data_IF_878197363045
#
_entry.id   IF_878197363045
#
_cell.length_a   1.000
_cell.length_b   1.000
_cell.length_c   1.000
_cell.angle_alpha   90.00
_cell.angle_beta   90.00
_cell.angle_gamma   90.00
#
_symmetry.space_group_name_H-M   'P 1'
#
loop_
_entity.id
_entity.type
_entity.pdbx_description
1 polymer ?
#
# COMPACT_ATOMS: atom_id res chain seq x y z
N UNK A 1 9.86 -13.72 -7.46
CA UNK A 1 9.02 -12.46 -7.81
C UNK A 1 9.63 -12.16 -9.17
N UNK A 2 8.67 -11.69 -9.89
CA UNK A 2 8.99 -10.66 -11.14
C UNK A 2 8.64 -9.18 -11.45
N UNK A 3 9.65 -8.62 -12.43
CA UNK A 3 8.80 -7.35 -13.22
C UNK A 3 9.94 -6.31 -11.57
N UNK A 4 9.18 -4.78 -12.09
CA UNK A 4 9.59 -3.70 -11.08
C UNK A 4 8.40 -3.30 -10.26
N UNK A 5 8.40 -3.50 -9.24
CA UNK A 5 6.97 -2.84 -8.30
C UNK A 5 8.22 -1.42 -7.61
N UNK A 6 7.31 -0.60 -8.11
CA UNK A 6 7.27 1.26 -6.53
C UNK A 6 6.72 0.45 -5.36
N UNK A 7 7.38 0.60 -4.25
CA UNK A 7 6.47 0.10 -3.35
C UNK A 7 7.19 1.02 -2.04
N UNK A 8 6.07 1.74 -1.66
CA UNK A 8 6.10 3.11 -0.51
C UNK A 8 4.93 2.95 0.38
N UNK A 9 5.20 4.01 1.93
CA UNK A 9 4.65 3.85 2.83
C UNK A 9 4.76 5.21 3.41
N UNK A 10 3.63 5.85 4.15
CA UNK A 10 4.04 7.02 5.12
C UNK A 10 4.16 6.60 6.81
N UNK A 11 4.95 7.43 7.09
CA UNK A 11 5.19 7.56 8.96
C UNK A 11 4.13 8.08 9.45
N UNK A 12 3.78 7.78 10.46
CA UNK A 12 2.54 8.77 11.73
C UNK A 12 3.56 10.36 11.65
N UNK A 13 4.74 10.95 11.28
CA UNK A 13 5.35 11.58 11.43
C UNK A 13 5.25 12.32 9.66
N UNK A 14 3.86 11.67 8.79
CA UNK A 14 4.10 12.19 7.20
C UNK A 14 5.56 11.96 6.48
N UNK A 15 5.94 10.98 7.00
CA UNK A 15 7.37 11.11 6.30
C UNK A 15 7.06 9.99 5.02
N UNK A 16 7.56 10.29 3.62
CA UNK A 16 7.32 8.82 2.92
C UNK A 16 8.46 8.45 2.40
N UNK A 17 8.18 7.13 2.39
CA UNK A 17 9.63 5.98 2.16
C UNK A 17 8.73 5.29 0.86
N UNK A 18 10.21 5.08 -0.09
CA UNK A 18 9.72 4.11 -1.29
C UNK A 18 10.66 3.63 -1.58
N UNK A 19 10.89 2.56 -2.54
CA UNK A 19 11.74 1.80 -3.35
C UNK A 19 11.36 1.17 -4.41
N UNK A 20 12.12 1.32 -5.59
CA UNK A 20 11.21 0.32 -6.50
C UNK A 20 12.23 -0.96 -6.49
N UNK A 21 11.34 -2.05 -6.23
CA UNK A 21 11.94 -3.30 -5.89
C UNK A 21 11.81 -4.32 -6.80
N UNK A 22 13.31 -4.91 -7.24
CA UNK A 22 13.66 -5.81 -8.30
C UNK A 22 13.18 -7.31 -7.80
N UNK A 23 13.72 -8.36 -8.97
CA UNK A 23 13.79 -9.72 -8.64
C UNK A 23 14.69 -9.51 -7.36
N UNK A 24 14.27 -10.54 -5.87
CA UNK A 24 14.85 -10.58 -5.02
C UNK A 24 15.03 -9.71 -3.85
N UNK A 25 14.53 -8.75 -4.20
CA UNK A 25 14.84 -8.05 -3.50
C UNK A 25 13.20 -7.91 -2.04
N UNK A 26 13.76 -7.44 -0.89
CA UNK A 26 12.46 -7.11 -0.17
C UNK A 26 12.05 -5.80 0.45
N UNK A 27 10.91 -5.87 1.03
CA UNK A 27 10.33 -4.73 1.84
C UNK A 27 9.98 -4.53 2.59
N UNK A 28 9.78 -3.61 3.69
CA UNK A 28 9.14 -4.48 5.18
C UNK A 28 7.87 -2.99 5.51
N UNK A 29 6.99 -3.08 5.90
CA UNK A 29 6.19 -2.08 5.89
C UNK A 29 5.37 -1.98 7.82
N UNK A 30 5.64 -1.49 8.30
CA UNK A 30 5.25 -1.35 9.69
C UNK A 30 3.72 -1.58 10.00
N UNK A 31 3.16 -2.27 10.59
CA UNK A 31 1.78 -2.37 10.98
C UNK A 31 0.80 -1.18 11.00
N UNK A 32 0.42 -0.77 10.34
CA UNK A 32 -1.00 -0.01 10.64
C UNK A 32 -0.42 1.58 9.92
N UNK A 33 0.58 1.10 8.90
CA UNK A 33 0.89 2.41 7.78
C UNK A 33 0.33 2.31 6.82
N UNK A 34 -0.30 3.55 6.52
CA UNK A 34 -0.44 3.51 4.80
C UNK A 34 0.53 3.40 4.13
N UNK A 35 -0.05 2.41 3.37
CA UNK A 35 1.19 1.93 1.73
C UNK A 35 0.68 1.86 0.46
N UNK A 36 1.26 1.70 -0.63
CA UNK A 36 0.67 1.32 -2.03
C UNK A 36 2.00 0.08 -2.45
N UNK A 37 1.38 0.20 -3.87
CA UNK A 37 2.29 -0.61 -4.32
C UNK A 37 2.02 -0.41 -6.01
N UNK A 38 2.55 -0.15 -7.19
CA UNK A 38 2.48 0.50 -8.29
C UNK A 38 3.75 -0.64 -9.40
N UNK A 39 2.97 -1.09 -10.14
CA UNK A 39 4.03 -1.81 -11.28
C UNK A 39 4.65 -0.60 -11.85
N UNK A 40 5.96 -0.40 -12.12
CA UNK A 40 6.27 0.55 -13.24
C UNK A 40 7.42 0.14 -14.53
N UNK A 41 7.21 -1.24 -13.84
CA UNK A 41 8.07 -2.18 -15.54
C UNK A 41 7.23 -2.73 -16.36
N UNK A 42 8.01 -2.37 -17.86
CA UNK A 42 7.04 -2.51 -18.91
C UNK A 42 6.20 -3.89 -19.43
N UNK A 43 6.37 -5.02 -18.12
CA UNK A 43 5.24 -5.83 -18.40
C UNK A 43 4.53 -6.56 -17.17
N UNK A 44 4.16 -7.76 -16.79
CA UNK A 44 3.81 -8.06 -16.08
C UNK A 44 4.47 -8.12 -14.54
N UNK A 45 4.12 -7.52 -13.31
CA UNK A 45 4.54 -7.80 -11.51
C UNK A 45 4.31 -9.02 -11.21
N UNK A 46 4.99 -9.59 -10.37
CA UNK A 46 4.71 -10.75 -9.44
C UNK A 46 5.11 -10.67 -7.97
N UNK A 47 4.65 -10.18 -7.00
CA UNK A 47 5.23 -10.29 -5.80
C UNK A 47 4.41 -10.91 -4.58
N UNK A 48 5.05 -11.53 -4.05
CA UNK A 48 4.56 -12.24 -2.25
C UNK A 48 4.47 -11.75 -1.20
N UNK A 49 3.64 -11.64 -0.46
CA UNK A 49 3.34 -10.67 0.84
C UNK A 49 2.50 -11.47 1.78
N UNK A 50 3.36 -11.39 2.82
CA UNK A 50 3.89 -12.17 4.02
C UNK A 50 2.97 -11.49 5.59
N UNK A 51 2.15 -11.80 5.99
CA UNK A 51 1.90 -11.41 7.41
C UNK A 51 2.22 -11.66 8.37
N UNK A 52 2.52 -11.50 9.93
CA UNK A 52 2.62 -12.30 10.85
C UNK A 52 1.11 -12.47 12.10
N UNK A 53 0.31 -12.02 10.69
CA UNK A 53 -1.21 -12.89 11.27
C UNK A 53 -2.02 -13.40 10.94
N UNK A 54 -2.57 -14.52 11.38
CA UNK A 54 -3.74 -15.18 10.57
C UNK A 54 -5.13 -14.20 9.83
N UNK A 55 -5.64 -13.29 10.19
CA UNK A 55 -6.07 -12.42 9.95
C UNK A 55 -5.72 -11.03 9.78
N UNK A 56 -4.54 -10.61 8.97
CA UNK A 56 -4.22 -9.23 8.81
C UNK A 56 -5.30 -8.32 8.30
N UNK A 57 -6.32 -8.66 7.67
CA UNK A 57 -7.30 -7.51 7.22
C UNK A 57 -6.70 -6.67 6.17
N UNK A 58 -7.37 -5.73 5.11
CA UNK A 58 -6.99 -4.43 4.87
C UNK A 58 -7.94 -3.59 4.88
N UNK A 59 -7.67 -2.17 4.80
CA UNK A 59 -8.69 -1.01 4.40
C UNK A 59 -7.98 -0.66 3.03
N UNK A 60 -8.86 -0.40 2.26
CA UNK A 60 -8.74 -0.08 1.19
C UNK A 60 -8.70 1.89 1.42
N UNK A 61 -7.76 2.67 1.23
CA UNK A 61 -7.96 3.80 1.53
C UNK A 61 -8.92 4.64 1.04
N UNK A 62 -8.49 4.77 -0.85
CA UNK A 62 -9.54 5.62 -1.58
C UNK A 62 -11.21 4.85 -1.57
N UNK A 63 -11.59 3.46 -1.54
CA UNK A 63 -13.09 3.32 -1.44
C UNK A 63 -13.58 3.84 0.16
N UNK A 64 -12.21 3.68 1.29
CA UNK A 64 -12.87 3.75 2.84
C UNK A 64 -13.54 4.97 2.92
N UNK A 65 -13.10 6.07 2.01
CA UNK A 65 -12.57 7.63 2.25
C UNK A 65 -13.73 7.77 1.29
N UNK A 66 -13.98 7.80 -0.15
CA UNK A 66 -14.82 8.33 -1.12
C UNK A 66 -15.83 7.15 -1.93
N UNK A 67 -16.26 5.85 -1.16
CA UNK A 67 -17.17 5.34 -1.88
C UNK A 67 -17.67 3.74 -0.49
N UNK A 68 -17.71 4.99 0.74
CA UNK A 68 -17.96 4.32 1.95
C UNK A 68 -19.72 4.65 1.82
N UNK A 69 -20.74 3.09 2.84
CA UNK A 69 -22.17 3.22 2.73
C UNK A 69 -22.41 3.14 4.10
N UNK A 70 -22.36 4.31 4.92
CA UNK A 70 -23.00 5.84 4.73
C UNK A 70 -21.72 6.44 3.88
N UNK A 71 -21.71 7.20 2.82
CA UNK A 71 -20.85 8.04 2.78
C UNK A 71 -20.39 9.12 3.60
N UNK A 72 -19.07 9.46 3.56
CA UNK A 72 -18.41 10.32 4.33
C UNK A 72 -18.96 11.92 4.04
N UNK A 73 -19.50 13.06 5.38
CA UNK A 73 -20.23 13.72 4.62
C UNK A 73 -19.03 15.25 4.17
N UNK A 74 -19.53 15.71 2.86
CA UNK A 74 -18.30 16.18 2.41
C UNK A 74 -17.27 17.28 3.14
N UNK A 75 -18.01 17.95 3.86
CA UNK A 75 -17.09 18.61 4.86
C UNK A 75 -16.19 18.45 5.62
N UNK A 76 -16.38 17.14 6.29
CA UNK A 76 -15.27 16.59 6.69
C UNK A 76 -13.89 15.98 5.88
N UNK A 77 -13.70 16.26 4.00
CA UNK A 77 -13.28 15.79 3.59
C UNK A 77 -12.35 17.03 2.80
N UNK A 78 -12.06 18.06 3.50
CA UNK A 78 -11.49 19.28 3.33
C UNK A 78 -11.31 20.15 4.43
#
# INVERSE_FOLDING_TARGET
>A
MKGKLLVGFVTIGNMFYSKVLTTGQMFVIPQGLVHFRKNVGEGKALAFTTFNSHMPGAVVLPFALFASTPPIPNGVLT
#
